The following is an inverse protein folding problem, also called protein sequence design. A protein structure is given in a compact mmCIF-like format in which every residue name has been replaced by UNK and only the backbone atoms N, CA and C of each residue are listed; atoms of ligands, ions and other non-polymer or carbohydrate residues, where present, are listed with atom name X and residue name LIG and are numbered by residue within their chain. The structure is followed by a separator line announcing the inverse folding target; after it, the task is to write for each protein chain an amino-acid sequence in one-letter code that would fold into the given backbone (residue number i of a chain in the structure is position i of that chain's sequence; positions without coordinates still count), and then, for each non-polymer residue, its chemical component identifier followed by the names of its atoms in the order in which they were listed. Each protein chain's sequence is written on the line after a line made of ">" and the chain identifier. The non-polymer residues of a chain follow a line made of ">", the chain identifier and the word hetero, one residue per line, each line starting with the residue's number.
data_IF_490043778996
#
_entry.id   IF_490043778996
#
_cell.length_a   1.000
_cell.length_b   1.000
_cell.length_c   1.000
_cell.angle_alpha   90.00
_cell.angle_beta   90.00
_cell.angle_gamma   90.00
#
_symmetry.space_group_name_H-M   'P 1'
#
loop_
_entity.id
_entity.type
_entity.pdbx_description
1 polymer ?
#
# COMPACT_ATOMS: atom_id res chain seq x y z
N UNK A 1 -13.82 12.80 3.12
CA UNK A 1 -14.65 12.39 2.88
C UNK A 1 -14.94 11.18 2.07
N UNK A 2 -15.12 10.13 2.62
CA UNK A 2 -15.47 8.79 1.42
C UNK A 2 -16.45 8.46 1.26
N UNK A 3 -16.64 9.34 -0.04
CA UNK A 3 -18.18 9.17 -0.94
C UNK A 3 -17.99 7.96 -1.47
N UNK A 4 -17.63 6.59 -0.93
CA UNK A 4 -17.94 5.69 -1.38
C UNK A 4 -18.83 4.77 -0.38
N UNK A 5 -19.24 5.56 -0.03
CA UNK A 5 -20.80 4.33 1.01
C UNK A 5 -21.46 4.19 0.41
N UNK A 6 -21.53 2.44 0.89
CA UNK A 6 -22.89 1.54 0.30
C UNK A 6 -23.98 1.93 0.96
N UNK A 7 -24.53 2.81 -0.21
CA UNK A 7 -26.24 2.70 -0.09
C UNK A 7 -27.37 1.65 -0.04
N UNK A 8 -28.09 2.27 1.23
CA UNK A 8 -29.10 0.75 1.67
C UNK A 8 -30.40 1.37 0.92
N UNK A 9 -31.30 0.89 0.76
CA UNK A 9 -32.58 1.05 0.18
C UNK A 9 -33.47 1.41 1.57
N UNK A 10 -33.68 2.73 1.79
CA UNK A 10 -34.98 3.01 2.67
C UNK A 10 -35.88 2.49 2.99
N UNK A 11 -36.47 1.22 2.40
CA UNK A 11 -37.78 0.22 2.57
C UNK A 11 -37.38 -0.89 2.98
N UNK A 12 -36.48 -1.75 2.29
CA UNK A 12 -35.96 -3.04 2.74
C UNK A 12 -34.51 -3.22 3.15
N UNK A 13 -34.13 -2.25 3.44
CA UNK A 13 -32.55 -1.90 3.91
C UNK A 13 -31.71 -3.23 3.33
N UNK A 14 -32.21 -3.12 1.74
CA UNK A 14 -30.91 -4.10 0.92
C UNK A 14 -29.93 -3.24 0.38
N UNK A 15 -28.78 -3.82 0.05
CA UNK A 15 -28.31 -3.00 -0.49
C UNK A 15 -28.46 -2.27 -2.04
N UNK A 16 -28.37 -1.12 -2.30
CA UNK A 16 -28.80 -0.56 -3.53
C UNK A 16 -27.56 -0.75 -4.78
N UNK A 17 -27.95 -0.70 -5.84
CA UNK A 17 -27.11 -0.36 -7.19
C UNK A 17 -27.21 0.69 -7.84
N UNK A 18 -25.81 1.19 -8.46
CA UNK A 18 -26.18 2.10 -9.36
C UNK A 18 -25.82 1.91 -10.82
N UNK A 19 -27.60 2.11 -11.45
CA UNK A 19 -27.62 2.53 -12.59
C UNK A 19 -27.80 3.99 -13.39
N UNK A 20 -27.92 3.38 -14.62
CA UNK A 20 -28.29 4.94 -15.66
C UNK A 20 -29.87 4.67 -15.50
N UNK A 21 -30.31 5.75 -15.74
CA UNK A 21 -31.88 5.68 -16.47
C UNK A 21 -31.42 5.88 -17.53
N UNK A 22 -32.93 5.70 -18.57
CA UNK A 22 -32.98 5.93 -19.79
C UNK A 22 -32.50 7.63 -20.69
N UNK A 23 -32.81 8.84 -19.13
CA UNK A 23 -32.32 10.01 -19.52
C UNK A 23 -30.95 9.98 -19.41
N UNK A 24 -30.01 8.92 -18.87
CA UNK A 24 -28.32 9.30 -18.70
C UNK A 24 -28.00 9.69 -17.41
N UNK A 25 -29.40 9.58 -16.03
CA UNK A 25 -29.25 9.74 -14.73
C UNK A 25 -28.86 8.94 -14.02
N UNK A 26 -27.52 9.13 -12.81
CA UNK A 26 -27.47 8.27 -11.90
C UNK A 26 -28.81 8.12 -11.21
N UNK A 27 -28.95 6.50 -10.63
CA UNK A 27 -30.11 6.11 -9.97
C UNK A 27 -29.78 5.31 -9.05
N UNK A 28 -30.30 5.16 -7.64
CA UNK A 28 -29.63 3.55 -7.12
C UNK A 28 -31.18 2.89 -7.23
N UNK A 29 -30.66 1.70 -7.68
CA UNK A 29 -31.59 0.81 -7.71
C UNK A 29 -31.65 -0.48 -7.06
N UNK A 30 -32.74 -0.73 -5.95
CA UNK A 30 -32.92 -1.92 -5.25
C UNK A 30 -33.34 -3.14 -5.84
N UNK A 31 -32.66 -4.24 -5.99
CA UNK A 31 -32.99 -5.45 -6.47
C UNK A 31 -34.54 -6.48 -5.50
N UNK A 32 -34.24 -5.96 -4.56
CA UNK A 32 -35.06 -6.88 -3.62
C UNK A 32 -36.81 -6.38 -3.72
N UNK A 33 -36.71 -4.81 -3.57
CA UNK A 33 -37.78 -4.01 -3.79
C UNK A 33 -38.40 -3.78 -5.03
N UNK A 34 -37.52 -3.50 -5.58
CA UNK A 34 -37.56 -2.75 -7.28
C UNK A 34 -37.39 -1.14 -6.98
N UNK A 35 -37.19 -0.81 -5.97
CA UNK A 35 -37.66 0.80 -5.51
C UNK A 35 -36.44 1.44 -6.27
N UNK A 36 -36.26 2.46 -6.68
CA UNK A 36 -35.59 3.40 -7.33
C UNK A 36 -35.17 4.45 -6.44
N UNK A 37 -33.92 5.27 -5.86
CA UNK A 37 -33.72 6.44 -5.74
C UNK A 37 -33.04 7.19 -6.52
N UNK A 38 -33.05 8.58 -6.39
CA UNK A 38 -32.27 9.72 -7.24
C UNK A 38 -30.98 9.44 -6.35
N UNK A 39 -29.96 9.90 -7.42
CA UNK A 39 -28.52 9.89 -6.40
C UNK A 39 -28.40 11.17 -6.11
N UNK A 40 -28.07 11.65 -4.77
CA UNK A 40 -27.87 12.48 -4.17
C UNK A 40 -26.38 13.27 -4.05
N UNK A 41 -25.48 12.69 -4.84
CA UNK A 41 -24.37 12.91 -4.45
C UNK A 41 -23.92 14.11 -5.28
N UNK A 42 -23.01 14.77 -4.63
CA UNK A 42 -22.17 16.50 -5.45
C UNK A 42 -21.41 16.06 -6.22
N UNK A 43 -21.12 14.66 -6.30
CA UNK A 43 -19.74 14.28 -7.42
C UNK A 43 -20.01 12.95 -8.04
N UNK A 44 -19.86 13.31 -9.53
CA UNK A 44 -20.32 11.95 -10.48
C UNK A 44 -18.79 10.81 -10.12
N UNK A 45 -18.55 11.01 -9.12
CA UNK A 45 -16.93 9.93 -8.98
C UNK A 45 -17.96 8.95 -7.98
N UNK A 46 -18.08 8.07 -8.92
CA UNK A 46 -18.70 6.42 -8.14
C UNK A 46 -17.42 6.05 -6.93
N UNK A 47 -16.94 5.94 -7.53
CA UNK A 47 -15.40 5.20 -6.45
C UNK A 47 -14.07 5.74 -6.72
N UNK A 48 -13.32 6.28 -5.66
CA UNK A 48 -11.82 6.35 -6.09
C UNK A 48 -11.09 6.02 -5.17
N UNK A 49 -9.94 5.44 -5.10
CA UNK A 49 -9.12 4.94 -4.19
C UNK A 49 -7.97 5.68 -4.10
N UNK A 50 -7.19 6.39 -2.93
CA UNK A 50 -6.28 6.87 -2.84
C UNK A 50 -5.06 5.99 -2.34
N UNK A 51 -3.69 5.20 -3.03
CA UNK A 51 -2.60 4.86 -2.50
C UNK A 51 -1.80 5.29 -1.65
N UNK A 52 -1.65 6.92 -1.69
CA UNK A 52 -0.64 7.86 -1.13
C UNK A 52 -0.53 7.81 1.00
N UNK A 53 -2.08 7.73 0.95
CA UNK A 53 -2.12 7.26 2.59
C UNK A 53 -1.35 5.41 3.02
N UNK A 54 -1.10 5.14 2.06
CA UNK A 54 -0.58 4.02 2.27
C UNK A 54 0.72 3.65 2.71
N UNK A 55 1.28 3.60 3.91
CA UNK A 55 2.93 3.03 3.80
C UNK A 55 3.02 2.36 3.45
N UNK A 56 3.50 1.86 1.70
CA UNK A 56 4.58 0.75 1.46
C UNK A 56 5.83 0.32 2.30
N UNK A 57 6.59 1.10 3.08
CA UNK A 57 7.17 0.46 4.15
C UNK A 57 6.43 -0.73 4.69
N UNK A 58 5.48 -0.69 5.27
CA UNK A 58 5.13 -1.85 6.06
C UNK A 58 5.12 -3.31 5.67
N UNK A 59 4.22 -3.24 3.95
CA UNK A 59 4.72 -4.39 3.83
C UNK A 59 6.09 -4.80 3.32
N UNK A 60 6.96 -3.94 3.09
CA UNK A 60 8.63 -4.45 2.83
C UNK A 60 8.69 -4.74 4.69
N UNK A 61 8.61 -4.42 5.51
CA UNK A 61 8.63 -4.52 6.62
C UNK A 61 8.76 -6.14 7.15
N UNK A 62 7.43 -6.32 7.15
CA UNK A 62 6.62 -7.84 7.10
C UNK A 62 6.94 -9.17 6.26
N UNK A 63 7.69 -8.39 5.31
CA UNK A 63 7.71 -9.67 4.25
C UNK A 63 8.86 -10.31 4.69
N UNK A 64 9.62 -11.60 4.82
CA UNK A 64 10.44 -11.95 5.34
C UNK A 64 11.62 -12.83 4.23
N UNK A 65 11.03 -12.50 2.48
CA UNK A 65 11.49 -13.46 1.40
C UNK A 65 12.82 -12.33 1.15
N UNK A 66 12.56 -10.96 1.01
CA UNK A 66 13.26 -10.26 0.41
C UNK A 66 14.95 -10.23 0.25
N UNK A 67 15.34 -11.09 1.30
CA UNK A 67 16.66 -10.92 1.04
C UNK A 67 16.40 -12.34 0.25
N UNK A 68 15.68 -13.02 -0.39
CA UNK A 68 15.97 -14.27 -1.30
C UNK A 68 15.45 -13.84 -2.61
N UNK A 69 15.44 -12.44 -2.87
CA UNK A 69 14.98 -11.31 -4.18
C UNK A 69 15.91 -11.50 -4.65
N UNK A 70 16.50 -11.80 -5.77
CA UNK A 70 17.34 -12.26 -6.64
C UNK A 70 17.65 -10.33 -7.63
N UNK A 71 16.20 -9.98 -7.89
CA UNK A 71 16.47 -9.02 -8.57
C UNK A 71 16.39 -7.76 -7.80
N UNK A 72 16.15 -7.51 -6.71
CA UNK A 72 16.75 -6.79 -5.70
C UNK A 72 17.87 -5.94 -6.09
N UNK A 73 18.51 -4.71 -5.88
CA UNK A 73 19.50 -4.19 -6.09
C UNK A 73 20.18 -4.19 -4.62
N UNK A 74 21.53 -4.53 -4.43
CA UNK A 74 22.48 -4.72 -3.78
C UNK A 74 23.44 -3.91 -3.58
N UNK A 75 23.95 -3.69 -2.27
CA UNK A 75 25.62 -2.81 -2.11
C UNK A 75 25.87 -3.72 -0.99
N UNK A 76 27.20 -4.18 -1.88
CA UNK A 76 28.65 -4.73 -1.36
C UNK A 76 29.60 -4.23 -0.55
N UNK A 77 30.27 -4.54 0.21
CA UNK A 77 31.36 -4.30 0.35
C UNK A 77 32.13 -2.65 0.98
N UNK A 78 30.87 -1.77 1.13
CA UNK A 78 30.45 -0.08 1.24
C UNK A 78 31.12 0.14 2.84
N UNK A 79 32.01 0.27 3.08
CA UNK A 79 32.35 0.76 5.09
C UNK A 79 31.48 1.80 5.27
N UNK A 80 30.80 2.81 4.61
CA UNK A 80 30.23 4.07 4.59
C UNK A 80 28.48 3.20 4.93
N UNK A 81 28.27 1.95 4.44
CA UNK A 81 26.81 1.40 4.90
C UNK A 81 26.93 0.49 5.63
N UNK A 82 26.87 0.02 6.73
CA UNK A 82 26.95 -1.08 7.87
C UNK A 82 25.87 -1.30 8.40
N UNK A 83 25.41 -2.73 9.01
CA UNK A 83 24.60 -2.71 9.73
C UNK A 83 24.32 -2.25 11.25
N UNK A 84 23.02 -1.76 11.09
CA UNK A 84 22.49 -1.06 12.50
C UNK A 84 22.63 -1.85 13.55
N UNK A 85 22.46 -3.66 13.55
CA UNK A 85 22.83 -4.48 14.10
C UNK A 85 24.68 -4.55 14.89
N UNK A 86 24.60 -4.20 16.07
CA UNK A 86 26.06 -4.47 16.30
C UNK A 86 26.18 -6.01 16.48
N UNK A 87 25.58 -6.96 16.56
CA UNK A 87 26.22 -8.15 16.74
C UNK A 87 26.28 -8.69 15.44
N UNK A 88 26.06 -8.17 13.91
CA UNK A 88 26.22 -8.47 13.07
C UNK A 88 27.44 -8.94 12.80
N UNK A 89 28.05 -10.06 11.90
CA UNK A 89 28.79 -10.41 11.61
C UNK A 89 30.09 -9.42 10.55
N UNK A 90 29.01 -8.67 10.02
CA UNK A 90 29.61 -7.23 9.61
C UNK A 90 29.94 -6.27 10.08
N UNK A 91 29.91 -6.14 11.08
CA UNK A 91 30.56 -4.95 12.42
C UNK A 91 31.38 -6.31 13.25
N UNK A 92 31.48 -7.44 13.75
CA UNK A 92 32.24 -7.86 14.57
C UNK A 92 33.13 -8.93 13.70
N UNK A 93 32.96 -9.40 12.37
CA UNK A 93 33.87 -9.67 12.12
C UNK A 93 34.82 -9.02 10.80
N UNK A 94 35.66 -9.85 9.76
CA UNK A 94 36.23 -9.23 8.83
C UNK A 94 35.35 -9.69 7.79
N UNK A 95 33.70 -10.00 7.88
CA UNK A 95 33.13 -10.03 6.67
C UNK A 95 32.32 -8.74 5.53
N UNK A 96 33.16 -8.46 4.48
CA UNK A 96 31.98 -7.12 4.27
C UNK A 96 30.59 -7.28 4.24
N UNK A 97 30.22 -5.76 4.14
CA UNK A 97 28.90 -5.73 4.36
C UNK A 97 27.86 -5.94 2.77
N UNK A 98 27.09 -6.76 3.00
CA UNK A 98 25.70 -6.82 2.31
C UNK A 98 24.46 -6.20 2.48
N UNK A 99 24.09 -5.25 1.74
CA UNK A 99 22.67 -4.24 1.86
C UNK A 99 22.23 -4.13 0.44
N UNK A 100 21.00 -4.89 0.73
CA UNK A 100 19.69 -4.69 -0.52
C UNK A 100 18.86 -3.51 0.09
N UNK A 101 18.75 -3.05 -1.01
CA UNK A 101 17.91 -1.81 -0.75
C UNK A 101 16.69 -1.88 -1.78
N UNK A 102 15.49 -0.76 -0.93
CA UNK A 102 13.85 -0.82 -1.80
C UNK A 102 13.81 0.28 -1.34
N UNK A 103 13.50 0.81 -2.47
CA UNK A 103 12.70 2.68 -2.35
C UNK A 103 11.22 2.29 -2.50
N UNK A 104 10.83 2.86 -1.32
CA UNK A 104 9.61 2.72 -0.89
C UNK A 104 8.72 3.90 -1.43
N UNK A 105 9.25 5.50 -1.56
CA UNK A 105 8.93 6.89 -1.52
C UNK A 105 9.74 7.65 -2.45
N UNK A 106 8.71 7.57 -4.04
CA UNK A 106 9.72 8.32 -5.48
C UNK A 106 9.64 9.59 -4.71
N UNK A 107 8.86 10.20 -4.61
CA UNK A 107 8.67 11.45 -4.21
C UNK A 107 9.81 12.12 -2.97
N UNK A 108 9.59 11.28 -2.17
CA UNK A 108 10.71 11.46 -1.17
C UNK A 108 11.97 11.46 -0.91
N UNK A 109 12.28 10.37 -1.66
CA UNK A 109 13.32 9.56 -1.73
C UNK A 109 13.66 8.67 -0.74
N UNK A 110 12.93 7.63 -0.18
CA UNK A 110 12.70 7.08 0.82
C UNK A 110 13.05 5.85 0.72
N UNK A 111 14.35 4.66 1.55
CA UNK A 111 14.76 3.92 0.93
C UNK A 111 14.16 3.03 2.20
N UNK A 112 14.44 2.11 2.28
CA UNK A 112 14.41 1.07 2.96
C UNK A 112 15.46 0.24 2.92
N UNK A 113 17.23 -0.74 3.82
CA UNK A 113 18.09 -1.15 3.69
C UNK A 113 17.68 -2.47 4.44
N UNK A 114 18.37 -3.42 4.39
CA UNK A 114 18.17 -4.64 5.06
C UNK A 114 19.40 -5.23 4.50
N UNK A 115 19.83 -5.78 5.91
CA UNK A 115 21.04 -6.93 5.99
C UNK A 115 20.87 -8.31 5.70
N UNK A 116 21.92 -8.58 4.54
CA UNK A 116 21.68 -9.95 3.50
C UNK A 116 22.39 -11.08 5.27
N UNK A 117 23.20 -10.66 5.63
CA UNK A 117 23.80 -11.59 6.52
C UNK A 117 22.86 -11.75 7.79
N UNK A 118 22.15 -10.99 8.33
CA UNK A 118 21.36 -10.67 9.62
C UNK A 118 19.62 -10.59 9.60
N UNK A 119 19.54 -10.16 8.46
CA UNK A 119 17.69 -9.77 8.03
C UNK A 119 17.55 -8.09 9.32
N UNK A 120 18.62 -7.61 9.41
CA UNK A 120 18.20 -6.33 10.22
C UNK A 120 17.37 -5.19 9.26
N UNK A 121 16.40 -4.21 9.61
CA UNK A 121 16.11 -3.76 8.53
C UNK A 121 16.05 -2.01 9.02
N UNK A 122 16.47 -1.28 8.26
CA UNK A 122 16.04 0.33 8.72
C UNK A 122 16.00 0.69 7.60
N UNK A 123 15.69 2.28 7.74
CA UNK A 123 15.24 3.09 6.90
C UNK A 123 16.52 4.40 6.84
N UNK A 124 16.39 5.16 6.02
CA UNK A 124 17.23 6.23 6.04
C UNK A 124 16.58 7.59 6.07
N UNK A 125 16.26 8.29 7.40
CA UNK A 125 15.49 9.19 7.75
C UNK A 125 16.11 10.70 6.94
#
# INVERSE_FOLDING_TARGET
>A
MDDSEIHFCSECQNMTYLYLDKDKNLIHYCKACEKKEPFSGSNNCIYSIDFKEYDKSEYINHNPYITHDITLPKIDGNSNLKCTNPECICNTGDTPSSVTYIKYDDDKMKYIYICNHCGQKWKND
#
